data_IF_960519466767
#
_entry.id   IF_960519466767
#
_cell.length_a   1.000
_cell.length_b   1.000
_cell.length_c   1.000
_cell.angle_alpha   90.00
_cell.angle_beta   90.00
_cell.angle_gamma   90.00
#
_symmetry.space_group_name_H-M   'P 1'
#
loop_
_entity.id
_entity.type
_entity.pdbx_description
1 polymer ?
#
# COMPACT_ATOMS: atom_id res chain seq x y z
N UNK A 1 22.92 -2.69 -19.80
CA UNK A 1 21.98 -1.77 -19.12
C UNK A 1 20.18 -2.13 -19.56
N UNK A 2 20.40 -3.53 -20.64
CA UNK A 2 18.98 -3.96 -20.96
C UNK A 2 18.41 -5.24 -20.38
N UNK A 3 19.24 -5.41 -19.71
CA UNK A 3 18.63 -7.05 -18.86
C UNK A 3 18.91 -6.43 -17.24
N UNK A 4 18.01 -5.08 -16.95
CA UNK A 4 17.30 -4.88 -15.70
C UNK A 4 15.85 -4.63 -15.77
N UNK A 5 15.58 -4.52 -17.03
CA UNK A 5 13.92 -4.01 -17.16
C UNK A 5 13.11 -4.20 -16.52
N UNK A 6 13.22 -5.45 -16.34
CA UNK A 6 12.21 -6.76 -15.42
C UNK A 6 12.29 -6.37 -14.28
N UNK A 7 13.38 -6.05 -13.60
CA UNK A 7 13.97 -5.80 -12.02
C UNK A 7 13.19 -4.19 -11.56
N UNK A 8 13.62 -3.21 -12.55
CA UNK A 8 13.61 -2.18 -12.63
C UNK A 8 12.11 -2.07 -12.49
N UNK A 9 11.05 -2.73 -13.57
CA UNK A 9 9.48 -2.31 -13.49
C UNK A 9 9.35 -2.60 -12.31
N UNK A 10 9.19 -3.79 -11.63
CA UNK A 10 8.57 -4.41 -10.62
C UNK A 10 9.55 -3.55 -9.67
N UNK A 11 10.50 -3.06 -9.43
CA UNK A 11 10.78 -2.02 -8.34
C UNK A 11 9.73 -0.69 -8.18
N UNK A 12 9.50 -0.30 -9.56
CA UNK A 12 8.50 0.83 -9.69
C UNK A 12 7.41 0.17 -9.26
N UNK A 13 6.59 -0.92 -9.50
CA UNK A 13 5.12 -1.53 -8.86
C UNK A 13 5.29 -1.57 -7.66
N UNK A 14 6.33 -1.88 -7.15
CA UNK A 14 6.78 -2.36 -5.83
C UNK A 14 6.82 -0.48 -5.21
N UNK A 15 7.21 0.29 -5.54
CA UNK A 15 7.32 2.09 -5.15
C UNK A 15 5.59 1.92 -4.97
N UNK A 16 4.69 2.26 -6.08
CA UNK A 16 3.86 2.12 -5.71
C UNK A 16 2.89 1.91 -5.04
N UNK A 17 2.72 0.57 -4.94
CA UNK A 17 1.79 -0.63 -4.08
C UNK A 17 2.44 -0.68 -2.86
N UNK A 18 3.93 -0.21 -2.30
CA UNK A 18 3.58 -0.34 -1.38
C UNK A 18 3.84 1.50 -0.44
N UNK A 19 4.00 2.14 -0.99
CA UNK A 19 3.63 3.70 -0.64
C UNK A 19 2.16 3.84 -0.49
N UNK A 20 1.23 3.05 -1.10
CA UNK A 20 -0.32 3.05 -0.87
C UNK A 20 -0.11 2.14 0.78
N UNK A 21 0.21 1.11 0.58
CA UNK A 21 -0.07 -0.08 1.62
C UNK A 21 0.18 0.82 3.32
N UNK A 22 1.37 1.97 2.90
CA UNK A 22 2.14 2.55 4.34
C UNK A 22 1.58 3.88 4.07
N UNK A 23 0.94 4.27 3.54
CA UNK A 23 0.12 5.81 3.46
C UNK A 23 -1.23 5.32 3.93
N UNK A 24 -1.72 4.59 4.03
CA UNK A 24 -3.03 3.89 4.64
C UNK A 24 -2.65 3.67 5.80
N UNK A 25 -1.67 2.70 6.13
CA UNK A 25 -1.28 2.60 7.82
C UNK A 25 -1.02 4.33 8.52
N UNK A 26 0.13 4.99 8.12
CA UNK A 26 0.55 6.01 8.60
C UNK A 26 -0.82 7.55 8.58
N UNK A 27 -1.60 7.05 7.69
CA UNK A 27 -2.80 8.22 7.91
C UNK A 27 -4.12 7.75 8.75
N UNK A 28 -4.10 6.54 8.87
CA UNK A 28 -5.20 6.11 9.34
C UNK A 28 -5.63 6.74 10.79
N UNK A 29 -5.09 7.02 11.57
CA UNK A 29 -4.98 7.92 12.59
C UNK A 29 -5.43 9.21 12.24
N UNK A 30 -5.21 9.67 11.10
CA UNK A 30 -5.37 11.54 11.01
C UNK A 30 -6.79 11.14 10.36
N UNK A 31 -6.62 9.97 8.80
CA UNK A 31 -8.43 10.44 8.73
C UNK A 31 -9.37 9.57 9.52
N UNK A 32 -9.20 8.66 10.72
CA UNK A 32 -10.16 8.64 11.50
C UNK A 32 -10.44 9.43 12.65
N UNK A 33 -9.68 10.65 12.88
CA UNK A 33 -9.93 11.61 13.70
C UNK A 33 -10.50 12.80 12.90
N UNK A 34 -10.53 12.74 11.02
CA UNK A 34 -10.79 13.40 10.49
C UNK A 34 -12.25 13.28 10.08
N UNK A 35 -12.87 11.50 10.35
CA UNK A 35 -14.30 11.50 10.18
C UNK A 35 -15.06 11.38 11.42
N UNK A 36 -14.25 12.08 13.07
CA UNK A 36 -15.26 12.10 14.00
C UNK A 36 -14.54 10.98 15.00
N UNK A 37 -14.13 10.27 14.59
CA UNK A 37 -13.60 9.10 15.75
C UNK A 37 -12.97 9.50 16.98
N UNK A 38 -13.02 9.11 18.16
CA UNK A 38 -12.16 9.11 19.20
C UNK A 38 -10.66 8.76 18.84
N UNK A 39 -9.93 8.99 18.97
CA UNK A 39 -8.29 8.74 19.34
C UNK A 39 -8.05 7.70 20.07
N UNK A 40 -8.57 7.09 21.30
CA UNK A 40 -8.69 5.50 21.73
C UNK A 40 -8.69 4.88 21.09
N UNK A 41 -9.85 4.91 20.20
CA UNK A 41 -10.41 4.05 19.34
C UNK A 41 -9.38 3.58 17.84
N UNK A 42 -8.73 4.90 17.76
CA UNK A 42 -7.94 4.93 16.45
C UNK A 42 -6.53 3.67 16.85
N UNK A 43 -5.97 4.04 18.41
CA UNK A 43 -4.90 3.72 18.88
C UNK A 43 -4.83 2.28 18.80
N UNK A 44 -6.25 2.14 19.23
CA UNK A 44 -6.80 0.26 19.82
C UNK A 44 -6.60 -0.14 18.55
N UNK A 45 -7.44 0.36 17.26
CA UNK A 45 -7.11 -0.41 16.06
C UNK A 45 -5.76 -0.89 15.26
N UNK A 46 -4.77 0.40 16.12
CA UNK A 46 -3.62 0.16 15.47
C UNK A 46 -3.07 -0.55 15.70
N UNK A 47 -2.85 -1.03 17.04
CA UNK A 47 -2.60 -1.95 17.61
C UNK A 47 -3.35 -3.43 18.05
N UNK A 48 -4.52 -3.37 17.29
CA UNK A 48 -4.90 -4.80 16.47
C UNK A 48 -4.43 -5.53 14.91
N UNK A 49 -4.12 -4.30 14.18
CA UNK A 49 -3.01 -4.18 13.06
C UNK A 49 -2.25 -5.11 13.27
N UNK A 50 -1.12 -4.98 14.35
CA UNK A 50 0.01 -5.48 14.77
C UNK A 50 -0.22 -6.70 15.25
N UNK A 51 -1.16 -6.67 16.43
CA UNK A 51 -1.10 -8.38 16.61
C UNK A 51 -1.52 -9.33 15.57
N UNK A 52 -2.30 -8.80 14.64
CA UNK A 52 -3.16 -9.42 13.43
C UNK A 52 -1.84 -9.76 12.38
N UNK A 53 -1.34 -8.73 12.15
CA UNK A 53 -0.20 -8.46 11.08
C UNK A 53 0.32 -10.12 11.13
N UNK A 54 1.25 -9.76 12.47
CA UNK A 54 2.35 -10.99 12.56
C UNK A 54 1.69 -12.49 12.19
N UNK A 55 0.85 -12.96 12.70
CA UNK A 55 0.74 -14.73 12.75
C UNK A 55 -0.09 -14.42 11.34
N UNK A 56 -0.58 -13.16 10.36
CA UNK A 56 -1.29 -13.67 9.09
C UNK A 56 -0.13 -13.38 8.07
N UNK A 57 1.30 -12.67 8.32
CA UNK A 57 2.29 -12.64 7.49
C UNK A 57 2.71 -14.21 7.16
N UNK A 58 2.88 -15.06 8.65
CA UNK A 58 2.94 -16.47 8.17
C UNK A 58 2.35 -17.17 7.11
N UNK A 59 0.80 -16.62 7.39
CA UNK A 59 -0.41 -17.43 6.27
C UNK A 59 -0.17 -17.04 5.28
N UNK A 60 0.17 -16.05 4.65
CA UNK A 60 0.09 -15.05 3.52
C UNK A 60 1.49 -15.51 2.86
N UNK A 61 2.74 -15.50 3.60
CA UNK A 61 3.65 -16.80 3.02
C UNK A 61 3.55 -17.87 2.71
N UNK A 62 2.67 -18.73 3.37
CA UNK A 62 2.67 -20.38 2.64
C UNK A 62 1.38 -19.91 1.50
N UNK A 63 0.44 -18.95 1.55
CA UNK A 63 -0.36 -19.11 0.46
C UNK A 63 0.09 -18.44 -0.95
N UNK A 64 1.70 -17.66 -0.76
CA UNK A 64 2.60 -17.32 -1.93
C UNK A 64 3.55 -18.67 -2.34
N UNK A 65 3.55 -19.57 -1.54
CA UNK A 65 3.91 -21.04 -2.06
C UNK A 65 3.29 -22.02 -2.43
N UNK A 66 2.13 -22.19 -2.41
CA UNK A 66 0.41 -22.83 -3.51
C UNK A 66 0.22 -22.10 -4.55
N UNK A 67 0.32 -20.63 -4.43
CA UNK A 67 -0.80 -19.61 -5.43
C UNK A 67 0.28 -18.93 -6.34
N UNK A 68 1.31 -18.84 -5.92
CA UNK A 68 2.55 -18.07 -6.62
C UNK A 68 2.64 -16.94 -6.35
N UNK A 69 3.66 -16.50 -6.07
CA UNK A 69 4.41 -15.34 -5.12
C UNK A 69 3.76 -13.96 -5.92
N UNK A 70 3.83 -13.95 -7.01
CA UNK A 70 3.17 -12.94 -7.82
C UNK A 70 1.75 -12.64 -7.80
N UNK A 71 1.00 -14.14 -8.26
CA UNK A 71 -0.54 -13.80 -7.58
C UNK A 71 -1.25 -13.38 -5.94
N UNK A 72 -0.16 -13.84 -5.84
CA UNK A 72 -0.55 -13.42 -3.79
C UNK A 72 0.00 -12.01 -3.90
N UNK A 73 0.76 -11.11 -4.04
CA UNK A 73 1.02 -9.74 -4.11
C UNK A 73 -0.56 -9.27 -4.93
N UNK A 74 -1.08 -10.01 -6.13
CA UNK A 74 -1.97 -9.40 -6.75
C UNK A 74 -3.40 -9.58 -6.01
N UNK A 75 -3.36 -10.51 -5.16
CA UNK A 75 -4.75 -10.34 -4.21
C UNK A 75 -4.63 -9.69 -2.94
N UNK A 76 -3.37 -9.02 -2.59
CA UNK A 76 -2.98 -8.56 -1.34
C UNK A 76 -3.71 -6.89 -2.22
N UNK A 77 -2.82 -6.49 -3.02
CA UNK A 77 -3.60 -5.04 -4.18
C UNK A 77 -5.16 -5.43 -3.77
N UNK A 78 -5.44 -5.98 -4.56
CA UNK A 78 -7.21 -6.09 -4.58
C UNK A 78 -7.63 -6.35 -2.81
N UNK A 79 -7.46 -6.79 -2.11
CA UNK A 79 -7.81 -6.41 -0.76
C UNK A 79 -7.74 -5.06 -0.22
N UNK A 80 -7.02 -4.58 -0.23
CA UNK A 80 -6.19 -3.13 -0.28
C UNK A 80 -7.06 -2.00 -0.69
N UNK A 81 -6.97 -2.38 -2.33
CA UNK A 81 -8.42 -1.48 -2.99
C UNK A 81 -9.66 -1.38 -2.43
N UNK A 82 -10.26 -2.84 -1.85
CA UNK A 82 -11.54 -3.15 -1.31
C UNK A 82 -11.69 -2.29 0.09
N UNK A 83 -10.29 -2.62 0.76
CA UNK A 83 -10.80 -1.58 2.44
C UNK A 83 -10.56 -0.64 1.59
N UNK A 84 -9.75 0.52 0.99
CA UNK A 84 -9.73 1.55 0.80
C UNK A 84 -11.59 2.38 -0.06
N UNK A 85 -12.11 0.88 -0.57
CA UNK A 85 -13.29 2.17 -0.87
C UNK A 85 -14.57 1.53 0.60
N UNK A 86 -14.08 0.47 0.93
CA UNK A 86 -14.94 0.39 2.33
C UNK A 86 -14.83 1.62 3.28
N UNK A 87 -13.13 1.97 3.56
CA UNK A 87 -12.83 3.22 4.09
C UNK A 87 -13.45 4.52 3.39
N UNK A 88 -13.64 4.88 2.45
CA UNK A 88 -14.32 6.16 1.81
C UNK A 88 -15.85 5.96 2.34
N UNK A 89 -16.65 5.19 2.73
CA UNK A 89 -17.86 5.11 3.18
C UNK A 89 -17.73 4.73 4.56
N UNK A 90 -17.30 4.43 5.33
CA UNK A 90 -16.79 4.11 7.02
C UNK A 90 -17.63 5.21 7.36
N UNK A 91 -18.87 4.77 8.77
CA UNK A 91 -19.46 5.99 9.14
C UNK A 91 -20.02 5.57 10.99
N UNK A 92 -19.13 4.20 11.27
CA UNK A 92 -19.40 3.41 12.14
C UNK A 92 -18.12 3.05 12.56
N UNK A 93 -17.63 2.82 14.17
CA UNK A 93 -16.20 2.39 14.98
C UNK A 93 -16.03 1.21 14.28
N UNK A 94 -16.87 0.21 14.58
CA UNK A 94 -16.41 -1.18 14.05
C UNK A 94 -15.88 -1.56 12.34
N UNK A 95 -16.81 -0.57 11.83
CA UNK A 95 -16.10 -0.95 10.49
C UNK A 95 -14.01 -0.45 10.68
N UNK A 96 -13.98 0.61 11.44
CA UNK A 96 -12.58 0.77 11.43
C UNK A 96 -11.62 -0.40 12.10
N UNK A 97 -12.43 -0.92 12.74
CA UNK A 97 -11.89 -1.90 13.61
C UNK A 97 -12.17 -3.17 12.47
N UNK A 98 -13.00 -3.71 11.89
CA UNK A 98 -12.73 -4.77 10.77
C UNK A 98 -12.04 -4.06 9.32
N UNK A 99 -11.90 -3.11 8.85
CA UNK A 99 -10.74 -2.63 8.10
C UNK A 99 -9.01 -2.46 8.53
N UNK A 100 -9.07 -2.34 9.82
CA UNK A 100 -7.67 -2.44 10.38
C UNK A 100 -7.51 -4.20 10.29
N UNK A 101 -8.37 -5.14 11.36
CA UNK A 101 -7.79 -6.13 11.17
C UNK A 101 -7.50 -7.12 9.75
N UNK A 102 -8.44 -6.60 8.18
CA UNK A 102 -8.26 -6.84 7.51
C UNK A 102 -6.75 -6.04 6.66
N UNK A 103 -6.22 -5.19 6.92
CA UNK A 103 -5.34 -4.51 6.65
C UNK A 103 -4.35 -5.36 7.15
N UNK A 104 -4.59 -5.84 8.47
CA UNK A 104 -3.51 -6.42 9.41
C UNK A 104 -3.18 -7.51 8.97
N UNK A 105 -4.28 -8.75 8.41
CA UNK A 105 -3.94 -9.51 8.06
C UNK A 105 -3.22 -9.67 6.64
N UNK A 106 -3.06 -8.61 6.07
CA UNK A 106 -2.59 -8.35 4.36
C UNK A 106 -1.30 -7.73 4.48
N UNK A 107 -0.82 -7.30 5.43
CA UNK A 107 0.44 -6.04 5.19
C UNK A 107 1.34 -7.26 5.81
N UNK A 108 1.68 -7.84 6.44
CA UNK A 108 3.03 -8.49 6.85
C UNK A 108 2.90 -9.41 5.26
N UNK A 109 1.57 -9.77 4.70
CA UNK A 109 1.86 -10.90 3.63
C UNK A 109 2.04 -10.72 2.49
N UNK A 110 1.66 -9.01 1.91
CA UNK A 110 2.45 -8.24 0.81
C UNK A 110 3.74 -7.98 1.11
N UNK A 111 4.27 -7.57 2.13
CA UNK A 111 5.76 -6.94 2.62
C UNK A 111 6.67 -8.49 1.78
N UNK A 112 5.93 -9.91 2.60
CA UNK A 112 7.01 -11.25 2.60
C UNK A 112 6.65 -11.43 1.16
N UNK A 113 5.84 -11.41 0.48
CA UNK A 113 5.97 -11.87 -0.94
C UNK A 113 6.62 -11.26 -1.48
N UNK A 114 6.59 -9.42 -1.16
CA UNK A 114 7.06 -8.86 -2.10
C UNK A 114 8.66 -9.24 -2.09
N UNK A 115 9.58 -9.02 -1.55
CA UNK A 115 10.52 -9.51 -1.16
C UNK A 115 10.98 -11.07 -1.45
N UNK A 116 10.12 -11.69 -1.28
CA UNK A 116 10.73 -13.37 -1.29
C UNK A 116 10.31 -12.82 -3.47
N UNK A 117 9.58 -12.04 -4.64
CA UNK A 117 9.26 -12.16 -6.02
C UNK A 117 10.69 -11.87 -6.09
N UNK A 118 11.25 -10.31 -5.14
CA UNK A 118 12.61 -9.38 -5.74
C UNK A 118 13.64 -10.75 -5.22
N UNK A 119 14.05 -11.45 -4.43
CA UNK A 119 15.04 -12.82 -4.82
C UNK A 119 14.91 -13.26 -5.89
N UNK A 120 14.20 -13.49 -6.59
CA UNK A 120 13.76 -14.38 -7.47
C UNK A 120 14.54 -13.66 -8.65
N UNK A 121 14.35 -12.55 -8.96
CA UNK A 121 14.96 -11.50 -9.97
C UNK A 121 15.92 -10.78 -10.13
N UNK A 122 16.85 -11.10 -8.55
CA UNK A 122 18.41 -10.50 -8.41
C UNK A 122 19.45 -11.56 -8.76
N UNK A 123 20.54 -11.37 -9.25
CA UNK A 123 21.44 -11.97 -9.15
C UNK A 123 21.91 -12.97 -8.27
N UNK A 124 22.45 -14.08 -7.41
CA UNK A 124 22.66 -15.07 -6.50
C UNK A 124 23.82 -14.37 -5.75
N UNK A 125 24.67 -13.90 -6.20
CA UNK A 125 26.51 -13.70 -6.44
C UNK A 125 26.10 -12.24 -5.77
N UNK A 126 25.22 -11.18 -6.08
CA UNK A 126 25.01 -10.07 -5.75
C UNK A 126 23.98 -9.26 -4.89
N UNK A 127 23.53 -10.82 -4.45
CA UNK A 127 22.45 -10.20 -3.93
C UNK A 127 22.41 -8.68 -2.08
N UNK A 128 23.20 -8.86 -2.19
CA UNK A 128 23.70 -8.01 -0.89
C UNK A 128 23.41 -6.06 -1.55
N UNK A 129 24.04 -6.22 -2.40
CA UNK A 129 23.90 -4.89 -3.34
C UNK A 129 22.43 -4.64 -3.57
N UNK A 130 21.70 -5.52 -4.58
CA UNK A 130 20.67 -5.74 -4.78
C UNK A 130 19.50 -5.27 -3.53
N UNK A 131 19.63 -6.20 -2.93
CA UNK A 131 18.85 -6.01 -1.86
C UNK A 131 19.24 -4.41 -0.48
N UNK A 132 20.68 -3.82 -0.84
CA UNK A 132 20.72 -2.71 -0.45
C UNK A 132 20.10 -1.44 -1.10
N UNK A 133 19.99 -1.57 -2.49
CA UNK A 133 18.91 -0.51 -3.16
C UNK A 133 17.59 -0.74 -2.85
N UNK A 134 16.99 -2.53 -2.65
CA UNK A 134 15.53 -2.06 -2.25
C UNK A 134 15.22 -1.75 -1.50
N UNK A 135 15.73 -2.25 0.23
CA UNK A 135 15.94 -1.01 1.14
C UNK A 135 16.12 0.37 1.33
N UNK A 136 16.77 0.52 0.38
CA UNK A 136 16.85 2.08 0.12
C UNK A 136 15.56 2.72 -0.48
N UNK A 137 15.05 2.47 -1.40
CA UNK A 137 13.92 2.36 -2.28
C UNK A 137 13.05 2.18 -1.45
N UNK A 138 12.69 1.00 -0.59
CA UNK A 138 11.29 1.14 0.33
C UNK A 138 11.72 2.19 1.30
N UNK A 139 12.47 2.73 1.75
CA UNK A 139 12.46 3.93 2.32
C UNK A 139 11.91 5.40 1.77
N UNK A 140 12.42 5.18 0.43
CA UNK A 140 11.96 6.56 -0.19
C UNK A 140 10.43 6.30 -0.99
N UNK A 141 9.84 5.05 -0.38
CA UNK A 141 8.47 4.76 -1.19
C UNK A 141 7.52 5.87 -0.77
N UNK A 142 7.25 6.15 0.60
CA UNK A 142 6.48 6.67 1.52
C UNK A 142 6.34 8.11 1.28
N UNK A 143 6.61 9.05 0.35
CA UNK A 143 6.49 9.96 -0.15
C UNK A 143 5.33 10.22 -1.17
N UNK A 144 4.97 9.74 -1.97
CA UNK A 144 3.96 9.88 -3.19
C UNK A 144 2.37 9.65 -2.56
N UNK A 145 2.29 8.79 -1.69
CA UNK A 145 1.12 9.02 -0.99
C UNK A 145 0.50 10.11 0.39
N UNK A 146 1.56 10.10 0.69
CA UNK A 146 0.84 11.53 2.08
C UNK A 146 0.48 12.70 0.80
N UNK A 147 1.75 12.84 -0.03
CA UNK A 147 1.50 14.36 -0.28
C UNK A 147 0.09 14.30 -1.47
N UNK A 148 -0.17 12.98 -1.89
CA UNK A 148 -1.49 12.86 -2.86
C UNK A 148 -2.67 12.82 -2.48
N UNK A 149 -2.67 12.24 -0.39
CA UNK A 149 -3.78 12.51 0.28
C UNK A 149 -4.06 13.79 0.59
N UNK A 150 -2.84 14.82 1.43
CA UNK A 150 -2.61 15.87 1.10
C UNK A 150 -3.46 16.75 -0.10
N UNK A 151 -2.71 16.64 -0.84
CA UNK A 151 -3.23 17.42 -2.15
C UNK A 151 -4.29 17.46 -2.27
N UNK A 152 -5.39 16.14 -2.53
CA UNK A 152 -6.72 15.90 -2.58
C UNK A 152 -7.91 16.61 -1.55
N UNK A 153 -6.99 16.41 -0.40
CA UNK A 153 -7.99 16.66 0.84
C UNK A 153 -7.81 18.24 0.36
N UNK A 154 -6.93 18.87 0.28
CA UNK A 154 -6.90 20.49 0.13
C UNK A 154 -7.69 20.95 -1.23
N UNK A 155 -7.84 20.03 -2.28
CA UNK A 155 -8.28 20.43 -3.49
C UNK A 155 -9.77 20.60 -3.73
N UNK A 156 -9.92 19.30 -2.42
CA UNK A 156 -11.59 19.17 -2.52
C UNK A 156 -12.00 19.40 -1.39
N UNK A 157 -11.17 20.45 -0.21
CA UNK A 157 -11.68 21.57 0.24
C UNK A 157 -11.92 23.35 -0.25
N UNK A 158 -11.21 23.23 -0.98
CA UNK A 158 -10.86 24.50 -2.03
C UNK A 158 -12.02 24.21 -2.49
N UNK A 159 -12.55 23.39 -3.00
CA UNK A 159 -13.42 23.27 -4.15
C UNK A 159 -15.19 23.15 -3.37
N UNK A 160 -14.90 22.38 -2.46
CA UNK A 160 -16.78 22.32 -1.78
C UNK A 160 -16.67 23.25 -0.42
N UNK A 161 -15.79 23.97 -0.25
CA UNK A 161 -16.28 24.98 0.64
C UNK A 161 -16.50 26.64 0.18
N UNK A 162 -18.09 26.37 1.10
CA UNK A 162 -18.57 27.79 0.34
C UNK A 162 -17.69 29.50 0.64
N UNK A 163 -18.28 30.72 0.30
CA UNK A 163 -17.45 31.60 0.42
C UNK A 163 -17.55 32.33 2.26
N UNK A 164 -18.92 31.91 2.87
CA UNK A 164 -19.01 32.06 4.26
C UNK A 164 -19.61 30.78 4.38
N UNK A 165 -19.03 30.10 5.16
CA UNK A 165 -19.35 28.62 5.44
C UNK A 165 -19.91 28.37 7.08
N UNK A 166 -20.42 27.64 7.21
CA UNK A 166 -21.25 27.98 8.59
C UNK A 166 -20.09 26.54 9.01
N UNK A 167 -19.97 26.68 10.47
CA UNK A 167 -19.39 25.39 10.94
C UNK A 167 -19.51 23.81 10.64
N UNK A 168 -21.20 23.93 10.63
CA UNK A 168 -21.81 22.29 10.27
C UNK A 168 -21.07 22.33 8.47
N UNK A 169 -21.26 23.07 7.85
CA UNK A 169 -20.58 22.85 6.40
C UNK A 169 -18.89 23.27 6.28
N UNK A 170 -18.44 23.66 7.80
CA UNK A 170 -16.98 23.19 7.69
C UNK A 170 -16.53 21.85 8.15
N UNK A 171 -17.88 21.23 8.58
CA UNK A 171 -17.49 19.93 9.42
C UNK A 171 -17.52 18.90 8.45
N UNK A 172 -18.85 18.84 7.30
CA UNK A 172 -19.30 17.87 6.59
C UNK A 172 -17.78 18.13 5.72
N UNK A 173 -17.33 19.33 4.83
CA UNK A 173 -16.64 19.40 3.93
C UNK A 173 -15.02 18.79 4.22
N UNK A 174 -15.41 19.16 5.17
CA UNK A 174 -13.77 17.94 6.27
C UNK A 174 -13.63 16.66 5.83
N UNK A 175 -15.28 16.15 6.62
CA UNK A 175 -14.97 14.64 6.17
C UNK A 175 -14.84 14.27 4.76
N UNK A 176 -15.87 14.99 3.93
CA UNK A 176 -15.65 14.80 2.74
C UNK A 176 -14.45 14.68 1.89
N UNK A 177 -13.85 16.00 2.04
CA UNK A 177 -12.83 16.05 1.70
C UNK A 177 -11.57 14.88 2.66
N UNK A 178 -11.58 14.33 3.34
CA UNK A 178 -11.17 13.32 4.42
C UNK A 178 -11.29 12.09 3.22
N UNK A 179 -12.67 11.98 2.96
CA UNK A 179 -13.04 10.47 2.18
C UNK A 179 -12.12 10.43 0.96
N UNK A 180 -12.09 11.23 -0.03
CA UNK A 180 -11.94 11.98 -1.12
C UNK A 180 -9.98 12.03 -1.10
N UNK A 181 -9.92 11.75 -0.28
CA UNK A 181 -8.55 11.88 0.01
C UNK A 181 -8.01 10.45 0.73
N UNK A 182 -8.45 9.50 1.24
CA UNK A 182 -8.10 8.47 1.37
C UNK A 182 -8.12 7.23 -0.05
N UNK A 183 -9.56 7.96 -0.69
CA UNK A 183 -10.16 7.37 -1.87
C UNK A 183 -8.75 7.54 -3.02
N UNK A 184 -7.96 8.31 -3.00
CA UNK A 184 -7.24 8.68 -4.18
C UNK A 184 -6.19 7.54 -3.81
N UNK A 185 -5.81 6.93 -2.91
CA UNK A 185 -4.87 5.75 -2.64
C UNK A 185 -4.87 5.03 -3.91
N UNK A 186 -6.63 4.75 -3.96
CA UNK A 186 -6.49 4.13 -5.15
C UNK A 186 -5.84 4.00 -6.20
N UNK A 187 -4.97 5.07 -6.71
CA UNK A 187 -4.54 5.39 -7.88
C UNK A 187 -3.29 4.98 -8.11
N UNK A 188 -2.99 5.08 -6.80
CA UNK A 188 -1.02 4.36 -6.29
C UNK A 188 -1.19 2.31 -6.43
N UNK A 189 -2.58 1.71 -5.96
CA UNK A 189 -2.73 0.43 -6.27
C UNK A 189 -3.00 -0.11 -7.52
N UNK A 190 -3.87 0.96 -8.33
CA UNK A 190 -3.77 0.73 -9.68
C UNK A 190 -2.36 1.01 -10.75
N UNK A 191 -1.89 1.54 -10.46
CA UNK A 191 -0.28 2.08 -11.15
C UNK A 191 0.30 1.21 -10.88
N UNK A 192 0.57 0.90 -9.49
CA UNK A 192 0.96 -0.85 -8.68
C UNK A 192 1.04 -1.75 -9.40
N UNK A 193 0.05 -2.39 -9.79
CA UNK A 193 -1.15 -3.37 -10.19
C UNK A 193 -0.85 -3.54 -11.68
N UNK A 194 -0.79 -2.38 -11.98
CA UNK A 194 -0.43 -2.55 -14.08
C UNK A 194 0.50 -2.58 -14.12
N UNK A 195 1.57 -1.69 -13.35
CA UNK A 195 2.74 -2.12 -13.44
C UNK A 195 3.71 -3.62 -13.13
N UNK A 196 3.11 -4.29 -12.40
CA UNK A 196 3.49 -5.28 -11.76
C UNK A 196 2.64 -6.65 -12.61
N UNK A 197 1.34 -6.37 -13.75
CA UNK A 197 0.69 -7.05 -14.58
C UNK A 197 2.06 -7.16 -15.57
N UNK A 198 2.77 -6.07 -15.95
CA UNK A 198 3.60 -5.66 -16.92
C UNK A 198 5.10 -6.76 -16.44
N UNK A 199 5.24 -7.33 -15.42
CA UNK A 199 6.35 -7.61 -14.82
C UNK A 199 6.57 -8.93 -15.56
N UNK A 200 7.67 -9.81 -16.17
CA UNK A 200 7.95 -10.74 -16.57
C UNK A 200 8.62 -11.73 -15.99
N UNK A 201 7.73 -12.95 -15.23
CA UNK A 201 8.69 -13.77 -14.38
C UNK A 201 9.55 -14.47 -15.38
N UNK A 202 9.69 -15.16 -16.35
CA UNK A 202 10.31 -15.76 -17.26
C UNK A 202 11.48 -15.10 -17.60
N UNK A 203 11.51 -14.32 -18.52
CA UNK A 203 12.43 -13.00 -18.85
C UNK A 203 13.05 -12.52 -17.60
N UNK A 204 12.24 -12.23 -16.56
CA UNK A 204 13.25 -11.68 -15.20
C UNK A 204 14.36 -12.94 -14.54
N UNK A 205 14.03 -13.90 -14.45
CA UNK A 205 14.55 -15.21 -14.13
C UNK A 205 15.90 -15.16 -15.14
N UNK A 206 15.57 -15.16 -16.53
CA UNK A 206 17.22 -14.95 -17.96
C UNK A 206 17.86 -14.32 -17.55
N UNK A 207 17.19 -12.71 -17.37
CA UNK A 207 18.13 -11.73 -16.78
C UNK A 207 18.75 -12.56 -15.58
N UNK A 208 18.66 -12.04 -14.69
CA UNK A 208 19.00 -12.99 -13.20
C UNK A 208 20.24 -13.71 -13.67
N UNK A 209 19.80 -14.71 -14.32
CA UNK A 209 20.93 -15.45 -14.30
C UNK A 209 22.09 -15.44 -15.40
N UNK A 210 21.81 -14.81 -16.54
CA UNK A 210 22.98 -14.04 -17.49
C UNK A 210 23.40 -12.95 -16.81
N UNK A 211 23.17 -12.47 -15.60
CA UNK A 211 23.85 -11.40 -14.43
C UNK A 211 24.58 -12.56 -13.41
N UNK A 212 24.17 -13.43 -13.46
CA UNK A 212 25.16 -14.09 -12.15
C UNK A 212 26.54 -14.79 -13.42
N UNK A 213 26.26 -15.67 -14.86
CA UNK A 213 27.25 -15.93 -14.95
C UNK A 213 28.05 -14.58 -15.81
N UNK A 214 28.26 -13.65 -15.78
CA UNK A 214 29.00 -12.70 -16.41
C UNK A 214 28.69 -11.44 -15.67
#
# INVERSE_FOLDING_TARGET
MRHLKTLMLFLFAYWFYMDGVDTIVRMAVDYGMSIGFASTDLITALLLVQFVGFPAALIFGRLGEKWGVKRSIFLAIGIYMLATIGGMQMTQKYEFYLLAAVIGLVQGGIQALSRSYYSRLIPPNQAAEYYGFFNMLGKFAVILGPVLMGGVALLARNWLMPEAPSEAEIQMVGQLAARWSIGSILILFLIGGILLYFVDDEKGREEARYLAEH
#
